data_IF_217913278503
#
_entry.id   IF_217913278503
#
_cell.length_a   1.000
_cell.length_b   1.000
_cell.length_c   1.000
_cell.angle_alpha   90.00
_cell.angle_beta   90.00
_cell.angle_gamma   90.00
#
_symmetry.space_group_name_H-M   'P 1'
#
loop_
_entity.id
_entity.type
_entity.pdbx_description
1 polymer ?
#
# COMPACT_ATOMS: atom_id res chain seq x y z
N UNK A 1 -0.84 3.52 23.17
CA UNK A 1 -0.92 3.36 21.44
C UNK A 1 0.52 2.70 20.93
N UNK A 2 -0.01 1.24 20.70
CA UNK A 2 1.31 0.47 19.64
C UNK A 2 1.35 1.58 18.43
N UNK A 3 2.97 1.63 18.31
CA UNK A 3 3.22 2.07 17.18
C UNK A 3 2.99 1.38 15.98
N UNK A 4 2.22 2.08 14.84
CA UNK A 4 2.14 1.14 13.84
C UNK A 4 3.35 1.33 12.59
N UNK A 5 3.78 0.25 12.74
CA UNK A 5 4.90 -0.56 11.92
C UNK A 5 4.54 -0.79 10.45
N UNK A 6 4.93 0.60 9.86
CA UNK A 6 5.35 0.23 8.14
C UNK A 6 6.22 -0.76 7.84
N UNK A 7 5.60 -1.39 6.75
CA UNK A 7 5.74 -2.73 6.35
C UNK A 7 6.36 -2.61 4.78
N UNK A 8 6.00 -1.51 4.10
CA UNK A 8 6.57 -0.91 2.80
C UNK A 8 5.94 0.20 2.45
N UNK A 9 6.43 1.16 1.59
CA UNK A 9 6.24 2.29 1.14
C UNK A 9 5.74 2.36 -0.44
N UNK A 10 4.84 2.92 -0.48
CA UNK A 10 4.08 3.00 -2.33
C UNK A 10 4.76 4.56 -2.90
N UNK A 11 5.14 4.36 -4.09
CA UNK A 11 5.12 5.82 -4.75
C UNK A 11 4.48 5.37 -6.24
N UNK A 12 3.39 6.63 -6.64
CA UNK A 12 3.07 6.62 -7.98
C UNK A 12 2.06 5.63 -7.97
N UNK A 13 1.25 5.26 -6.51
CA UNK A 13 0.22 4.73 -5.89
C UNK A 13 -0.81 4.58 -6.51
N UNK A 14 -1.77 4.08 -7.74
CA UNK A 14 -3.60 4.46 -8.05
C UNK A 14 -4.83 3.62 -6.87
N UNK A 15 -5.57 4.37 -7.10
CA UNK A 15 -6.45 2.81 -6.76
C UNK A 15 -7.48 2.81 -7.82
N UNK A 16 -7.27 1.04 -7.69
CA UNK A 16 -7.77 0.18 -8.46
C UNK A 16 -9.15 0.26 -8.03
N UNK A 17 -10.40 0.47 -8.52
CA UNK A 17 -11.88 0.15 -7.73
C UNK A 17 -11.90 -0.93 -8.16
N UNK A 18 -12.39 -2.35 -7.74
CA UNK A 18 -12.76 -3.48 -7.77
C UNK A 18 -14.28 -3.21 -8.34
N UNK A 19 -14.70 -4.83 -8.48
CA UNK A 19 -16.44 -4.76 -8.60
C UNK A 19 -16.64 -5.12 -7.20
N UNK A 20 -17.51 -3.81 -6.81
CA UNK A 20 -18.55 -3.99 -5.14
C UNK A 20 -17.28 -3.72 -4.01
N UNK A 21 -17.78 -2.67 -3.70
CA UNK A 21 -16.65 -2.23 -1.90
C UNK A 21 -15.03 -2.54 -2.13
N UNK A 22 -14.52 -2.85 -2.87
CA UNK A 22 -12.99 -3.45 -2.33
C UNK A 22 -12.05 -2.55 -3.02
N UNK A 23 -11.49 -2.03 -2.27
CA UNK A 23 -10.36 -0.67 -2.59
C UNK A 23 -9.02 -1.60 -3.04
N UNK A 24 -8.52 -1.09 -4.00
CA UNK A 24 -7.40 -2.36 -4.19
C UNK A 24 -6.10 -0.82 -4.37
N UNK A 25 -5.25 -1.06 -4.07
CA UNK A 25 -3.91 0.08 -4.41
C UNK A 25 -2.38 -0.68 -5.30
N UNK A 26 -2.62 0.13 -6.38
CA UNK A 26 -1.21 -0.64 -6.51
C UNK A 26 -0.26 0.49 -6.75
N UNK A 27 0.96 0.11 -7.10
CA UNK A 27 2.11 1.03 -6.77
C UNK A 27 3.62 0.46 -6.87
N UNK A 28 4.76 1.31 -7.13
CA UNK A 28 6.35 0.96 -7.12
C UNK A 28 6.49 0.83 -5.79
N UNK A 29 7.16 -0.49 -4.90
CA UNK A 29 7.34 -1.19 -3.49
C UNK A 29 8.81 0.37 -3.17
N UNK A 30 9.26 0.56 -2.02
CA UNK A 30 10.63 1.29 -1.18
C UNK A 30 10.81 0.54 -0.37
N UNK A 31 11.22 0.23 0.07
CA UNK A 31 11.69 -0.15 1.69
C UNK A 31 10.80 -1.55 1.93
N UNK A 32 10.54 -2.56 1.17
CA UNK A 32 9.83 -3.38 1.84
C UNK A 32 10.68 -4.22 3.10
N UNK A 33 10.20 -3.74 4.08
CA UNK A 33 11.14 -4.19 5.23
C UNK A 33 10.76 -5.94 5.07
N UNK A 34 9.92 -6.81 4.91
CA UNK A 34 10.05 -8.08 4.44
C UNK A 34 10.67 -8.67 3.25
N UNK A 35 11.07 -8.11 2.54
CA UNK A 35 12.17 -8.54 1.59
C UNK A 35 11.42 -9.17 0.62
N UNK A 36 9.91 -9.52 0.55
CA UNK A 36 8.96 -10.01 -0.68
C UNK A 36 9.13 -9.14 -1.91
N UNK A 37 9.57 -7.76 -1.86
CA UNK A 37 9.69 -7.19 -3.24
C UNK A 37 11.19 -6.68 -3.34
N UNK A 38 11.59 -6.34 -4.62
CA UNK A 38 13.11 -5.34 -4.49
C UNK A 38 12.01 -4.02 -4.59
N UNK A 39 13.11 -3.18 -4.36
CA UNK A 39 12.67 -1.62 -4.47
C UNK A 39 12.55 -1.35 -6.07
N UNK A 40 11.38 -0.59 -6.39
CA UNK A 40 11.06 -0.48 -7.90
C UNK A 40 9.98 -1.15 -8.22
N UNK A 41 10.13 -2.50 -7.41
CA UNK A 41 8.62 -3.98 -8.07
C UNK A 41 7.27 -3.10 -8.34
N UNK A 42 6.82 -3.13 -9.08
CA UNK A 42 5.43 -2.62 -9.44
C UNK A 42 3.90 -3.47 -8.44
N UNK A 43 3.68 -3.04 -7.48
CA UNK A 43 2.74 -4.25 -7.10
C UNK A 43 1.31 -3.75 -7.70
N UNK A 44 1.10 -5.18 -8.93
CA UNK A 44 -0.45 -4.71 -9.39
C UNK A 44 -1.79 -4.79 -8.90
N UNK A 45 -1.78 -5.20 -7.24
CA UNK A 45 -2.91 -4.73 -6.70
C UNK A 45 -2.95 -6.00 -5.13
N UNK A 46 -2.68 -4.69 -4.19
CA UNK A 46 -2.70 -4.67 -3.29
C UNK A 46 -4.44 -4.37 -2.39
N UNK A 47 -5.13 -5.51 -1.85
CA UNK A 47 -6.42 -5.27 -0.86
C UNK A 47 -6.36 -4.75 0.22
N UNK A 48 -6.73 -3.61 -0.07
CA UNK A 48 -6.98 -2.33 1.59
C UNK A 48 -8.64 -2.72 2.48
N UNK A 49 -7.84 -2.50 3.58
CA UNK A 49 -8.77 -2.99 4.28
C UNK A 49 -9.49 -1.35 5.06
N UNK A 50 -8.18 -0.58 6.01
CA UNK A 50 -8.57 0.47 6.74
C UNK A 50 -7.26 1.36 6.37
N UNK A 51 -7.30 2.74 6.23
CA UNK A 51 -6.73 3.67 6.85
C UNK A 51 -7.01 4.00 8.29
N UNK A 52 -5.67 3.57 8.75
CA UNK A 52 -5.51 4.13 10.42
C UNK A 52 -4.81 5.17 10.33
N UNK A 53 -4.06 5.96 9.57
CA UNK A 53 -2.90 7.02 9.45
C UNK A 53 -3.43 7.39 8.15
N UNK A 54 -3.39 8.86 7.73
CA UNK A 54 -3.02 9.43 6.42
C UNK A 54 -2.28 8.92 5.76
N UNK A 55 -2.78 8.77 4.50
CA UNK A 55 -1.99 7.54 3.66
C UNK A 55 -0.70 6.47 3.58
N UNK A 56 -1.68 5.61 5.11
CA UNK A 56 -0.95 4.78 5.50
C UNK A 56 -2.12 3.53 5.54
N UNK A 57 -2.38 2.74 4.81
CA UNK A 57 -2.91 1.80 4.27
C UNK A 57 -2.87 0.04 4.95
N UNK A 58 -3.86 -0.52 5.72
CA UNK A 58 -3.03 -1.40 6.08
C UNK A 58 -4.41 -2.49 5.16
N UNK A 59 -3.40 -3.83 4.58
CA UNK A 59 -3.99 -4.73 3.75
C UNK A 59 -4.44 -5.98 4.38
N UNK A 60 -5.16 -6.71 3.72
CA UNK A 60 -5.63 -8.31 4.26
C UNK A 60 -4.79 -8.79 4.94
N UNK A 61 -3.76 -8.99 4.25
CA UNK A 61 -2.15 -9.60 5.05
C UNK A 61 -1.74 -9.08 6.33
N UNK A 62 -2.50 -8.29 7.16
CA UNK A 62 -2.17 -7.49 8.20
C UNK A 62 -0.64 -6.44 8.06
N UNK A 63 -0.25 -6.23 6.94
CA UNK A 63 0.71 -5.16 6.51
C UNK A 63 0.46 -3.18 6.45
N UNK A 64 1.07 -2.96 6.61
CA UNK A 64 0.68 -1.43 6.92
C UNK A 64 1.73 -0.95 5.46
N UNK A 65 1.11 -0.44 4.38
CA UNK A 65 1.69 0.36 3.12
C UNK A 65 1.60 1.75 3.53
N UNK A 66 2.64 2.31 3.28
CA UNK A 66 2.60 4.09 3.29
C UNK A 66 2.79 4.35 1.87
N UNK A 67 2.10 5.44 1.59
CA UNK A 67 1.61 6.00 0.22
C UNK A 67 2.60 7.09 0.70
N UNK A 68 3.63 7.44 -0.49
CA UNK A 68 4.23 8.51 -0.48
C UNK A 68 3.73 9.47 -1.18
N UNK A 69 3.34 9.25 -2.54
CA UNK A 69 2.52 9.73 -3.52
C UNK A 69 1.57 9.12 -4.82
N UNK A 70 0.74 9.55 -4.69
CA UNK A 70 -0.82 9.14 -5.60
C UNK A 70 -0.03 9.55 -7.16
N UNK A 71 -0.44 8.43 -8.02
CA UNK A 71 0.17 8.87 -9.51
C UNK A 71 -0.72 9.95 -9.91
N UNK A 72 -0.83 11.06 -10.33
CA UNK A 72 -1.73 12.45 -10.39
C UNK A 72 -1.38 11.87 -12.56
N UNK A 73 -1.99 10.90 -12.44
CA UNK A 73 -2.77 10.74 -13.89
C UNK A 73 -3.23 12.00 -14.85
#
# INVERSE_FOLDING_TARGET
MDKIEITASLRNAKWNVGTEDRRFLTGDVIGDKLERWPDGEHIHTTYVLEEPEKNVFKTRSGHYYKVINFDEG
#
